data_IF_989908955373
#
_entry.id   IF_989908955373
#
_cell.length_a   1.000
_cell.length_b   1.000
_cell.length_c   1.000
_cell.angle_alpha   90.00
_cell.angle_beta   90.00
_cell.angle_gamma   90.00
#
_symmetry.space_group_name_H-M   'P 1'
#
loop_
_entity.id
_entity.type
_entity.pdbx_description
1 polymer ?
#
# COMPACT_ATOMS: atom_id res chain seq x y z
N UNK A 1 20.17 37.19 67.58
CA UNK A 1 19.04 37.45 66.48
C UNK A 1 19.06 38.35 66.02
N UNK A 2 20.22 39.39 65.73
CA UNK A 2 19.89 40.56 64.80
C UNK A 2 20.93 40.52 63.55
N UNK A 3 21.84 39.77 63.18
CA UNK A 3 22.21 39.27 62.33
C UNK A 3 21.66 38.48 60.93
N UNK A 4 20.82 37.59 61.36
CA UNK A 4 19.75 36.39 60.32
C UNK A 4 18.80 37.35 59.88
N UNK A 5 17.80 38.47 60.80
CA UNK A 5 17.64 39.27 59.65
C UNK A 5 17.90 40.56 58.73
N UNK A 6 19.44 41.00 59.02
CA UNK A 6 19.84 41.24 57.82
C UNK A 6 19.91 40.64 56.66
N UNK A 7 21.07 39.29 56.80
CA UNK A 7 20.98 38.93 55.78
C UNK A 7 19.70 38.29 54.31
N UNK A 8 18.36 37.98 55.39
CA UNK A 8 17.42 37.71 55.18
C UNK A 8 16.77 39.29 54.11
N UNK A 9 17.09 40.37 54.61
CA UNK A 9 16.43 41.62 53.83
C UNK A 9 17.22 41.95 52.63
N UNK A 10 18.72 41.52 52.60
CA UNK A 10 19.43 41.64 51.76
C UNK A 10 19.79 41.13 50.69
N UNK A 11 19.08 39.74 50.58
CA UNK A 11 18.85 38.63 49.99
C UNK A 11 17.59 39.15 49.00
N UNK A 12 16.65 39.40 49.91
CA UNK A 12 15.40 39.58 49.12
C UNK A 12 15.53 41.01 48.34
N UNK A 13 16.54 42.02 48.39
CA UNK A 13 16.65 43.42 48.08
C UNK A 13 17.34 42.64 46.46
N UNK A 14 18.23 41.87 46.54
CA UNK A 14 18.82 41.46 45.07
C UNK A 14 17.87 40.71 44.61
N UNK A 15 17.10 39.79 44.97
CA UNK A 15 16.55 39.11 44.42
C UNK A 15 15.50 40.13 43.63
N UNK A 16 14.60 41.63 44.03
CA UNK A 16 14.25 42.41 43.80
C UNK A 16 14.89 43.27 42.47
N UNK A 17 16.25 43.64 42.72
CA UNK A 17 16.77 44.00 41.65
C UNK A 17 16.98 42.85 40.51
N UNK A 18 17.55 41.68 40.75
CA UNK A 18 17.76 41.21 39.17
C UNK A 18 15.92 40.57 39.26
N UNK A 19 15.12 40.95 39.53
CA UNK A 19 13.59 41.19 38.92
C UNK A 19 13.69 41.84 38.10
N UNK A 20 13.88 43.03 38.91
CA UNK A 20 13.20 44.43 38.63
C UNK A 20 14.45 44.64 36.75
N UNK A 21 15.66 44.11 36.94
CA UNK A 21 16.51 44.59 36.15
C UNK A 21 15.94 42.86 34.79
N UNK A 22 15.76 42.10 35.18
CA UNK A 22 14.75 41.28 33.86
C UNK A 22 13.66 41.45 33.43
N UNK A 23 12.86 42.62 34.02
CA UNK A 23 11.62 43.11 33.49
C UNK A 23 11.59 43.93 32.93
N UNK A 24 13.32 44.90 33.15
CA UNK A 24 13.76 46.15 32.23
C UNK A 24 14.45 45.30 30.96
N UNK A 25 14.62 44.40 31.03
CA UNK A 25 15.37 43.88 29.84
C UNK A 25 14.46 43.35 28.84
N UNK A 26 13.35 42.51 29.78
CA UNK A 26 11.67 42.33 28.93
C UNK A 26 11.42 43.21 28.68
N UNK A 27 10.97 44.69 28.61
CA UNK A 27 10.29 45.76 28.35
C UNK A 27 11.26 45.97 27.45
N UNK A 28 12.55 46.28 27.49
CA UNK A 28 13.71 46.81 26.08
C UNK A 28 13.14 46.02 24.93
N UNK A 29 12.92 44.23 25.12
CA UNK A 29 13.09 43.63 24.15
C UNK A 29 11.74 43.54 23.57
N UNK A 30 10.69 44.18 23.99
CA UNK A 30 9.29 43.93 23.70
C UNK A 30 9.79 45.70 22.93
N UNK A 31 10.16 46.32 23.39
CA UNK A 31 9.97 47.77 23.12
C UNK A 31 11.13 47.74 21.46
N UNK A 32 12.27 46.88 21.75
CA UNK A 32 12.84 46.37 20.39
C UNK A 32 12.25 45.47 19.14
N UNK A 33 11.22 44.84 19.62
CA UNK A 33 10.35 43.96 19.04
C UNK A 33 9.55 44.45 18.13
N UNK A 34 8.58 45.36 19.09
CA UNK A 34 7.46 46.54 18.63
C UNK A 34 8.24 47.20 17.90
N UNK A 35 9.46 47.82 17.74
CA UNK A 35 10.34 48.86 16.81
C UNK A 35 10.54 48.05 15.80
N UNK A 36 11.52 46.99 16.00
CA UNK A 36 11.61 46.42 14.38
C UNK A 36 10.01 45.66 13.77
N UNK A 37 9.12 45.76 14.30
CA UNK A 37 7.66 45.23 13.90
C UNK A 37 7.08 46.48 13.20
N UNK A 38 7.79 47.87 13.77
CA UNK A 38 7.21 49.05 13.40
C UNK A 38 8.24 49.60 12.79
N UNK A 39 9.34 49.24 12.17
CA UNK A 39 10.55 49.25 11.01
C UNK A 39 10.34 48.48 9.85
N UNK A 40 9.72 47.18 10.18
CA UNK A 40 9.04 46.48 8.98
C UNK A 40 7.46 46.84 8.59
N UNK A 41 6.94 47.58 9.91
CA UNK A 41 5.28 48.29 8.57
C UNK A 41 5.43 49.46 8.87
N UNK A 42 6.44 50.24 9.47
CA UNK A 42 6.05 51.74 9.43
C UNK A 42 7.23 52.20 8.00
N UNK A 43 8.08 51.30 7.54
CA UNK A 43 8.20 51.81 5.98
C UNK A 43 7.30 52.83 4.82
N UNK A 44 6.04 52.70 5.25
CA UNK A 44 4.87 53.75 4.93
C UNK A 44 5.03 54.39 5.98
N UNK A 45 5.07 56.12 5.57
CA UNK A 45 4.66 57.36 5.94
C UNK A 45 5.80 57.75 6.83
N UNK A 46 6.81 58.28 6.04
CA UNK A 46 6.45 60.22 6.28
C UNK A 46 7.08 60.40 4.98
N UNK A 47 7.38 59.83 3.84
CA UNK A 47 8.03 60.39 2.40
C UNK A 47 6.97 59.87 1.54
N UNK A 48 6.22 59.30 1.80
CA UNK A 48 4.75 58.89 0.90
C UNK A 48 4.25 59.89 0.27
N UNK A 49 3.79 60.88 0.54
CA UNK A 49 3.52 62.25 -0.22
C UNK A 49 4.47 62.85 -1.32
N UNK A 50 5.94 62.35 -1.16
CA UNK A 50 6.79 62.81 -2.38
C UNK A 50 7.38 61.32 -3.23
N UNK A 51 7.35 59.84 -2.76
CA UNK A 51 7.17 59.18 -3.90
C UNK A 51 6.33 58.54 -4.29
N UNK A 52 4.62 58.73 -4.41
CA UNK A 52 4.04 58.50 -5.01
C UNK A 52 3.53 58.84 -6.46
N UNK A 53 4.56 59.88 -7.04
CA UNK A 53 5.02 60.25 -8.24
C UNK A 53 6.00 59.52 -8.50
N UNK A 54 6.74 58.47 -7.99
CA UNK A 54 7.55 57.72 -8.30
C UNK A 54 7.48 56.08 -8.28
N UNK A 55 6.18 55.88 -7.73
CA UNK A 55 6.19 54.47 -7.53
C UNK A 55 6.33 53.59 -9.28
N UNK A 56 7.15 52.57 -9.53
CA UNK A 56 7.20 51.60 -11.10
C UNK A 56 5.80 51.15 -10.43
N UNK A 57 5.01 51.32 -11.31
CA UNK A 57 3.67 50.49 -11.53
C UNK A 57 4.63 49.01 -11.48
N UNK A 58 3.76 48.39 -10.47
CA UNK A 58 3.91 47.00 -9.97
C UNK A 58 3.72 45.93 -11.01
N UNK A 59 4.38 45.31 -11.63
CA UNK A 59 4.34 44.44 -13.22
C UNK A 59 3.13 43.84 -12.45
N UNK A 60 2.44 43.74 -13.92
CA UNK A 60 1.24 42.82 -13.08
C UNK A 60 2.21 41.52 -13.85
N UNK A 61 1.60 40.46 -12.65
CA UNK A 61 2.10 38.99 -13.10
C UNK A 61 1.38 37.74 -13.52
N UNK A 62 1.58 36.98 -14.37
CA UNK A 62 0.46 36.18 -15.01
C UNK A 62 -0.03 35.52 -13.64
N UNK A 63 -1.18 34.77 -13.82
CA UNK A 63 -1.57 34.19 -12.69
C UNK A 63 -1.48 32.84 -12.87
N UNK A 64 -0.91 32.17 -14.30
CA UNK A 64 -0.67 31.10 -14.23
C UNK A 64 0.82 30.89 -15.03
N UNK A 65 1.75 30.42 -15.10
CA UNK A 65 3.14 29.80 -15.26
C UNK A 65 3.10 28.97 -16.37
N UNK A 66 4.00 28.49 -17.38
CA UNK A 66 4.24 27.84 -18.20
C UNK A 66 4.66 26.72 -17.39
N UNK A 67 3.65 25.36 -17.91
CA UNK A 67 3.65 23.96 -17.22
C UNK A 67 2.44 23.99 -16.49
N UNK A 68 1.52 25.05 -16.31
CA UNK A 68 0.28 24.78 -15.22
C UNK A 68 -0.67 24.25 -16.49
N UNK A 69 -1.38 23.21 -15.80
CA UNK A 69 -2.67 22.93 -15.91
C UNK A 69 -3.96 23.86 -15.55
N UNK A 70 -4.80 23.94 -17.05
CA UNK A 70 -6.01 24.87 -16.44
C UNK A 70 -6.71 24.14 -17.51
N UNK A 71 -8.26 24.36 -16.79
CA UNK A 71 -9.45 24.22 -17.73
C UNK A 71 -10.30 25.18 -18.59
N UNK A 72 -9.92 24.79 -19.47
CA UNK A 72 -10.90 25.99 -20.83
C UNK A 72 -11.97 25.56 -21.44
N UNK A 73 -12.71 26.02 -21.33
CA UNK A 73 -13.98 25.60 -22.04
C UNK A 73 -14.63 26.00 -23.37
N UNK A 74 -14.22 25.27 -24.33
CA UNK A 74 -14.56 25.57 -25.79
C UNK A 74 -15.60 24.95 -26.42
N UNK A 75 -16.81 25.92 -26.71
CA UNK A 75 -18.18 25.46 -26.75
C UNK A 75 -18.36 24.82 -25.37
N UNK A 76 -19.36 23.58 -25.41
CA UNK A 76 -19.85 22.47 -24.70
C UNK A 76 -18.88 21.88 -23.77
N UNK A 77 -17.12 21.60 -24.27
CA UNK A 77 -16.11 20.94 -24.07
C UNK A 77 -15.68 21.55 -22.74
N UNK A 78 -15.09 20.67 -21.33
CA UNK A 78 -14.37 21.48 -20.92
C UNK A 78 -12.79 20.67 -21.25
N UNK A 79 -11.95 21.65 -21.13
CA UNK A 79 -10.54 20.61 -21.21
C UNK A 79 -9.73 21.31 -20.85
N UNK A 80 -8.78 20.23 -20.21
CA UNK A 80 -7.68 21.09 -19.48
C UNK A 80 -6.64 20.44 -20.38
N UNK A 81 -5.61 22.10 -20.10
CA UNK A 81 -4.71 22.09 -21.22
C UNK A 81 -3.47 22.60 -20.38
N UNK A 82 -2.67 22.63 -20.88
CA UNK A 82 -1.49 22.49 -20.54
C UNK A 82 -0.55 24.18 -20.96
N UNK A 83 -0.54 25.18 -19.97
CA UNK A 83 0.27 26.58 -20.07
C UNK A 83 1.68 26.32 -20.78
N UNK A 84 1.19 27.24 -22.16
CA UNK A 84 3.16 26.87 -22.91
C UNK A 84 3.55 28.36 -22.50
N UNK A 85 2.84 29.20 -22.45
CA UNK A 85 3.43 30.84 -22.88
C UNK A 85 2.15 31.87 -21.86
N UNK A 86 2.14 32.83 -21.32
CA UNK A 86 1.52 34.27 -21.48
C UNK A 86 2.36 35.34 -21.81
N UNK A 87 1.49 36.34 -22.25
CA UNK A 87 1.86 37.17 -22.80
C UNK A 87 0.76 38.22 -22.34
N UNK A 88 1.38 39.89 -22.11
CA UNK A 88 0.75 40.78 -21.84
C UNK A 88 0.24 41.84 -22.86
N UNK A 89 -1.32 41.48 -23.16
CA UNK A 89 -2.46 42.29 -23.95
C UNK A 89 -2.30 43.53 -22.93
N UNK A 90 -2.26 45.13 -24.01
CA UNK A 90 -2.81 46.26 -23.29
C UNK A 90 -4.29 46.51 -23.21
N UNK A 91 -4.97 45.55 -24.24
CA UNK A 91 -6.40 45.73 -23.85
C UNK A 91 -7.16 44.41 -22.81
N UNK A 92 -6.58 43.37 -22.99
CA UNK A 92 -7.26 42.15 -22.40
C UNK A 92 -6.59 41.83 -20.61
N UNK A 93 -4.89 42.48 -20.42
CA UNK A 93 -4.23 42.07 -19.93
C UNK A 93 -3.08 40.94 -20.14
N UNK A 94 -3.13 39.42 -18.66
CA UNK A 94 -3.01 38.37 -19.56
C UNK A 94 -3.26 37.84 -20.53
N UNK A 95 -3.28 37.02 -22.11
CA UNK A 95 -3.20 36.26 -22.93
C UNK A 95 -2.29 35.29 -23.25
N UNK A 96 -2.63 33.70 -22.90
CA UNK A 96 -2.27 32.52 -22.95
C UNK A 96 -2.14 31.86 -24.34
N UNK A 97 -1.33 31.35 -24.35
CA UNK A 97 -1.03 30.06 -25.48
C UNK A 97 -1.11 28.73 -24.70
N UNK A 98 -2.03 27.84 -24.98
CA UNK A 98 -2.53 26.78 -23.66
C UNK A 98 -2.56 25.06 -24.84
N UNK A 99 -1.98 24.64 -24.71
CA UNK A 99 -1.93 22.94 -25.68
C UNK A 99 -3.04 22.73 -24.66
N UNK A 100 -3.88 22.20 -25.59
CA UNK A 100 -5.67 21.55 -25.34
C UNK A 100 -5.71 20.06 -25.76
N UNK A 101 -4.82 20.04 -26.50
CA UNK A 101 -4.18 17.93 -27.30
C UNK A 101 -3.23 18.64 -27.66
N UNK A 102 -2.20 17.10 -27.45
CA UNK A 102 -0.57 16.82 -27.51
C UNK A 102 -0.52 17.72 -29.13
N UNK A 103 0.70 18.37 -29.30
CA UNK A 103 0.76 19.32 -30.36
C UNK A 103 -0.44 19.80 -30.47
N UNK A 104 -1.34 20.23 -30.56
CA UNK A 104 -2.89 21.25 -30.92
C UNK A 104 -2.56 22.17 -29.65
N UNK A 105 -2.32 23.78 -30.14
CA UNK A 105 -2.31 24.97 -29.30
C UNK A 105 -2.99 26.08 -29.44
N UNK A 106 -3.72 26.66 -28.78
CA UNK A 106 -4.97 27.56 -28.91
C UNK A 106 -4.13 28.51 -28.14
N UNK A 107 -4.22 30.03 -29.16
CA UNK A 107 -3.63 30.96 -28.72
C UNK A 107 -4.69 32.05 -28.26
N UNK A 108 -3.94 33.24 -27.88
CA UNK A 108 -4.53 34.48 -27.35
C UNK A 108 -5.97 34.37 -26.11
N UNK A 109 -5.67 33.38 -25.36
CA UNK A 109 -7.25 32.37 -24.67
C UNK A 109 -7.01 33.68 -23.73
N UNK A 110 -7.79 34.72 -23.05
CA UNK A 110 -7.94 35.88 -21.77
C UNK A 110 -7.48 34.95 -20.36
N UNK A 111 -7.11 35.27 -19.74
CA UNK A 111 -6.94 34.80 -18.18
C UNK A 111 -8.00 34.29 -17.72
N UNK A 112 -9.15 35.14 -17.83
CA UNK A 112 -10.99 35.28 -17.23
C UNK A 112 -11.35 33.62 -17.64
N UNK A 113 -10.86 33.30 -18.60
CA UNK A 113 -11.29 31.90 -19.22
C UNK A 113 -10.93 30.61 -18.66
N UNK A 114 -9.87 30.83 -17.76
CA UNK A 114 -8.70 29.66 -17.50
C UNK A 114 -9.54 29.99 -16.13
N UNK A 115 -9.15 27.81 -15.60
CA UNK A 115 -9.13 28.30 -14.64
C UNK A 115 -8.20 26.67 -13.52
N UNK A 116 -7.33 27.13 -12.57
CA UNK A 116 -6.43 26.12 -11.89
C UNK A 116 -6.86 24.73 -12.25
N UNK A 117 -6.93 24.02 -12.71
CA UNK A 117 -7.25 22.53 -11.93
C UNK A 117 -6.19 21.52 -12.15
N UNK A 118 -6.15 20.28 -11.05
CA UNK A 118 -4.95 19.53 -10.41
C UNK A 118 -5.84 18.05 -11.03
N UNK A 119 -5.09 17.39 -12.30
CA UNK A 119 -5.05 16.19 -12.69
C UNK A 119 -3.57 15.18 -11.86
N UNK A 120 -4.10 13.80 -11.95
CA UNK A 120 -3.35 12.74 -11.54
C UNK A 120 -2.03 12.78 -13.26
N UNK A 121 -2.59 12.96 -14.22
CA UNK A 121 -2.05 13.15 -15.40
C UNK A 121 -0.90 14.16 -16.06
N UNK A 122 -0.17 14.46 -17.08
CA UNK A 122 -0.32 15.61 -17.70
C UNK A 122 -0.25 15.31 -19.31
N UNK A 123 -0.71 16.26 -20.10
CA UNK A 123 -0.75 16.05 -21.65
C UNK A 123 0.82 15.74 -22.03
N UNK A 124 0.74 14.74 -22.81
CA UNK A 124 2.30 13.90 -23.42
C UNK A 124 2.88 13.17 -22.32
N UNK A 125 2.12 12.86 -20.95
CA UNK A 125 2.80 11.60 -19.98
C UNK A 125 2.64 10.59 -20.69
N UNK A 126 3.74 9.80 -20.55
CA UNK A 126 3.16 8.02 -21.09
C UNK A 126 3.24 7.86 -19.99
N UNK A 127 1.73 6.51 -20.10
CA UNK A 127 1.29 5.45 -19.03
C UNK A 127 1.41 4.81 -19.17
N UNK A 128 1.02 3.63 -18.65
CA UNK A 128 0.40 2.11 -18.76
C UNK A 128 -1.22 2.45 -18.42
N UNK A 129 -2.17 1.55 -18.96
CA UNK A 129 -3.22 0.87 -18.34
C UNK A 129 -3.59 -0.52 -17.88
N UNK A 130 -3.91 0.21 -16.94
CA UNK A 130 -4.11 -0.49 -15.42
C UNK A 130 -4.71 -2.00 -15.82
N UNK A 131 -4.24 -3.21 -15.02
CA UNK A 131 -4.68 -4.79 -15.32
C UNK A 131 -6.47 -4.92 -15.82
N UNK A 132 -6.78 -4.02 -14.74
CA UNK A 132 -8.46 -4.24 -14.45
C UNK A 132 -9.28 -3.20 -16.13
N UNK A 133 -7.84 -2.49 -16.65
CA UNK A 133 -9.03 -1.63 -17.99
C UNK A 133 -9.26 -2.89 -19.12
N UNK A 134 -10.14 -2.50 -19.88
CA UNK A 134 -10.21 -3.46 -20.96
C UNK A 134 -9.55 -3.37 -21.91
N UNK A 135 -8.56 -2.18 -22.05
CA UNK A 135 -7.39 -2.00 -22.67
C UNK A 135 -6.10 -1.71 -22.11
N UNK A 136 -4.92 -3.05 -23.07
CA UNK A 136 -3.81 -3.56 -22.82
C UNK A 136 -2.93 -2.32 -23.31
N UNK A 137 -2.05 -1.93 -23.22
CA UNK A 137 -0.91 -1.90 -23.76
C UNK A 137 -0.09 -0.36 -22.96
N UNK A 138 0.74 0.21 -23.38
CA UNK A 138 1.63 1.63 -22.79
C UNK A 138 1.00 2.72 -23.92
N UNK A 139 1.02 3.84 -23.68
CA UNK A 139 0.60 4.98 -24.46
C UNK A 139 1.27 6.61 -24.29
N UNK A 140 0.96 7.43 -24.64
CA UNK A 140 0.67 8.70 -23.86
C UNK A 140 -0.38 9.92 -24.05
N UNK A 141 -0.91 10.16 -23.23
CA UNK A 141 -2.03 11.05 -23.12
C UNK A 141 -1.46 12.54 -24.21
N UNK A 142 -2.73 11.99 -25.10
CA UNK A 142 -3.36 13.02 -26.01
C UNK A 142 -4.35 14.16 -25.72
N UNK A 143 -5.52 13.84 -24.96
CA UNK A 143 -6.47 14.68 -24.36
C UNK A 143 -6.95 14.80 -23.19
N UNK A 144 -6.94 15.84 -22.27
CA UNK A 144 -7.54 15.76 -20.93
C UNK A 144 -8.86 16.45 -20.92
N UNK A 145 -9.85 15.80 -20.94
CA UNK A 145 -11.27 16.10 -20.62
C UNK A 145 -12.04 16.40 -18.90
N UNK A 146 -12.59 17.31 -18.68
CA UNK A 146 -14.01 17.13 -17.64
C UNK A 146 -15.03 16.96 -18.44
N UNK A 147 -15.48 15.88 -17.87
CA UNK A 147 -17.37 15.19 -18.05
C UNK A 147 -17.98 15.22 -16.83
N UNK A 148 -19.00 15.80 -16.23
CA UNK A 148 -19.76 15.55 -14.86
C UNK A 148 -19.49 15.06 -13.94
N UNK A 149 -17.85 16.32 -13.83
CA UNK A 149 -16.83 16.40 -12.35
C UNK A 149 -15.89 15.07 -12.65
N UNK A 150 -15.91 14.28 -13.39
CA UNK A 150 -14.83 13.49 -13.81
C UNK A 150 -13.96 13.94 -14.63
N UNK A 151 -12.56 13.17 -14.47
CA UNK A 151 -11.48 13.43 -15.25
C UNK A 151 -11.47 12.41 -16.70
N UNK A 152 -11.28 13.04 -17.50
CA UNK A 152 -10.97 11.27 -18.76
C UNK A 152 -9.82 11.95 -19.91
N UNK A 153 -9.34 11.31 -19.62
CA UNK A 153 -8.19 10.94 -20.88
C UNK A 153 -8.19 10.37 -22.07
N UNK A 154 -7.54 10.82 -23.08
CA UNK A 154 -7.61 10.56 -24.11
C UNK A 154 -5.78 9.90 -24.47
N UNK A 155 -5.72 8.93 -24.78
CA UNK A 155 -4.26 8.41 -25.36
C UNK A 155 -3.93 7.78 -26.62
N UNK A 156 -2.47 7.87 -27.51
CA UNK A 156 -2.09 7.42 -28.13
C UNK A 156 -1.37 6.16 -27.41
N UNK A 157 -1.95 4.60 -28.12
CA UNK A 157 -1.12 3.60 -27.51
C UNK A 157 -0.74 2.23 -28.55
N UNK A 158 0.48 2.21 -28.67
CA UNK A 158 1.42 1.69 -29.33
C UNK A 158 0.22 0.36 -30.31
N UNK A 159 -0.14 -0.28 -29.32
CA UNK A 159 -0.81 -1.39 -30.14
C UNK A 159 -2.61 -1.37 -30.66
N UNK A 160 -2.82 -0.29 -29.98
CA UNK A 160 -4.36 -0.30 -30.31
C UNK A 160 -4.66 1.48 -30.42
N UNK A 161 -3.79 1.81 -31.16
CA UNK A 161 -4.08 3.28 -31.73
C UNK A 161 -4.68 4.64 -30.40
N UNK A 162 -5.19 5.48 -31.24
CA UNK A 162 -5.91 6.10 -30.17
C UNK A 162 -7.28 5.41 -29.62
N UNK A 163 -7.13 6.16 -28.81
CA UNK A 163 -8.28 5.42 -27.12
C UNK A 163 -8.51 6.26 -26.45
N UNK A 164 -10.29 6.75 -26.77
CA UNK A 164 -11.02 7.74 -25.51
C UNK A 164 -11.22 6.92 -24.77
N UNK A 165 -12.18 8.05 -24.08
CA UNK A 165 -12.95 7.52 -22.79
C UNK A 165 -11.99 7.38 -21.57
N UNK A 166 -10.68 7.04 -21.51
CA UNK A 166 -9.96 6.42 -20.64
C UNK A 166 -9.99 7.09 -19.28
N UNK A 167 -10.88 6.18 -18.26
CA UNK A 167 -10.72 6.62 -16.52
C UNK A 167 -9.01 6.60 -16.16
N UNK A 168 -9.37 8.02 -14.99
CA UNK A 168 -7.92 8.11 -13.91
C UNK A 168 -7.78 6.66 -13.50
N UNK A 169 -8.58 5.95 -13.07
CA UNK A 169 -8.41 4.56 -12.32
C UNK A 169 -8.57 3.62 -13.42
N UNK A 170 -7.78 3.54 -14.42
CA UNK A 170 -7.68 2.58 -15.57
C UNK A 170 -6.19 2.74 -16.02
N UNK A 171 -5.49 4.07 -15.13
CA UNK A 171 -4.47 4.22 -15.74
C UNK A 171 -3.03 3.49 -14.46
N UNK A 172 -2.65 3.41 -14.17
CA UNK A 172 -0.68 3.18 -13.37
C UNK A 172 -0.25 4.16 -13.00
N UNK A 173 -0.28 4.26 -11.90
CA UNK A 173 0.77 5.16 -11.42
C UNK A 173 1.63 4.36 -10.81
N UNK A 174 3.31 4.87 -10.71
CA UNK A 174 4.06 4.20 -10.24
C UNK A 174 4.71 5.27 -8.99
N UNK A 175 4.97 4.49 -7.35
CA UNK A 175 5.58 5.09 -6.54
C UNK A 175 6.55 4.10 -6.07
N UNK A 176 7.93 4.79 -5.87
CA UNK A 176 9.15 4.09 -5.40
C UNK A 176 9.02 4.17 -4.11
N UNK A 177 8.93 3.15 -3.43
CA UNK A 177 9.22 3.17 -1.59
C UNK A 177 10.48 3.60 -1.41
N UNK A 178 10.83 4.56 -0.25
CA UNK A 178 12.04 4.72 -0.15
C UNK A 178 12.86 4.00 0.87
N UNK A 179 12.38 2.41 1.26
CA UNK A 179 12.43 1.74 2.14
C UNK A 179 14.74 1.77 2.33
N UNK A 180 15.13 1.95 3.37
CA UNK A 180 16.65 2.00 3.69
C UNK A 180 16.70 0.55 4.54
N UNK A 181 18.25 0.08 4.41
CA UNK A 181 18.90 -0.81 5.43
C UNK A 181 19.21 -0.38 6.83
N UNK A 182 19.93 0.94 6.43
CA UNK A 182 20.14 1.36 7.77
C UNK A 182 19.03 1.69 8.59
N UNK A 183 17.65 2.02 7.88
CA UNK A 183 16.37 2.21 8.93
C UNK A 183 16.07 1.51 10.05
N UNK A 184 15.66 1.83 11.68
CA UNK A 184 15.26 1.07 12.06
C UNK A 184 13.99 0.34 11.18
N UNK A 185 13.33 -0.72 12.17
CA UNK A 185 12.22 -1.90 11.56
C UNK A 185 11.09 -0.98 11.54
N UNK A 186 10.89 0.24 12.46
CA UNK A 186 10.03 0.91 12.70
C UNK A 186 9.78 1.84 11.65
N UNK A 187 10.67 2.97 11.51
CA UNK A 187 11.12 3.48 10.25
C UNK A 187 10.96 2.84 8.64
N UNK A 188 11.39 1.61 8.66
CA UNK A 188 10.61 1.08 7.61
C UNK A 188 9.49 0.77 7.56
N UNK A 189 8.71 0.45 8.74
CA UNK A 189 7.06 0.30 8.59
C UNK A 189 6.53 1.41 8.20
N UNK A 190 6.81 2.62 8.62
CA UNK A 190 6.49 3.67 8.58
C UNK A 190 6.20 4.17 7.54
N UNK A 191 7.50 4.17 6.59
CA UNK A 191 7.56 4.59 5.11
C UNK A 191 6.44 3.44 4.12
N UNK A 192 6.91 2.13 4.63
CA UNK A 192 5.61 1.24 3.75
C UNK A 192 4.19 1.59 4.33
N UNK A 193 4.11 2.11 5.37
CA UNK A 193 2.53 2.37 5.68
C UNK A 193 2.14 3.72 4.98
N UNK A 194 3.09 4.85 4.64
CA UNK A 194 2.95 6.34 3.94
C UNK A 194 3.05 6.09 2.43
N UNK A 195 3.74 4.70 2.16
CA UNK A 195 3.20 4.10 0.48
C UNK A 195 2.06 3.65 0.17
N UNK A 196 1.29 3.14 1.39
CA UNK A 196 0.41 2.25 1.22
C UNK A 196 -1.08 3.52 1.41
N UNK A 197 -0.88 4.56 2.08
CA UNK A 197 -1.94 5.47 2.22
C UNK A 197 -1.55 6.40 1.03
N UNK A 198 -0.72 6.74 0.67
CA UNK A 198 -0.34 7.42 -0.35
C UNK A 198 -0.94 6.68 -1.80
N UNK A 199 -0.56 5.19 -2.01
CA UNK A 199 -1.53 4.64 -2.70
C UNK A 199 -3.08 4.52 -3.51
N UNK A 200 -3.17 4.88 -1.73
CA UNK A 200 -5.41 4.87 -2.07
C UNK A 200 -6.07 6.22 -2.60
N UNK A 201 -4.88 7.03 -2.98
CA UNK A 201 -5.31 8.13 -3.47
C UNK A 201 -5.24 8.05 -5.30
N UNK A 202 -4.94 7.44 -5.38
CA UNK A 202 -4.67 6.99 -7.20
C UNK A 202 -5.50 6.07 -7.84
N UNK A 203 -5.59 6.25 -8.85
CA UNK A 203 -5.74 4.20 -9.59
C UNK A 203 -5.37 3.73 -9.57
N UNK A 204 -5.02 2.66 -10.20
CA UNK A 204 -4.07 1.66 -9.88
C UNK A 204 -2.64 1.91 -9.47
N UNK A 205 -2.04 1.48 -8.76
CA UNK A 205 -0.66 1.95 -7.93
C UNK A 205 0.15 0.87 -8.15
N UNK A 206 1.48 1.49 -8.73
CA UNK A 206 2.39 0.06 -8.44
C UNK A 206 3.12 0.74 -7.32
N UNK A 207 3.21 0.24 -6.38
CA UNK A 207 4.35 0.06 -5.05
C UNK A 207 5.66 -0.84 -5.67
N UNK A 208 6.81 0.53 -6.18
CA UNK A 208 7.88 -0.56 -6.41
C UNK A 208 8.92 -0.40 -5.16
N UNK A 209 8.97 -1.47 -4.51
CA UNK A 209 10.15 -1.94 -3.73
C UNK A 209 11.94 -1.68 -4.15
N UNK A 210 12.47 -1.01 -3.31
CA UNK A 210 13.95 -0.47 -4.12
C UNK A 210 15.10 -1.91 -3.68
N UNK A 211 16.21 -1.99 -4.36
CA UNK A 211 16.88 -3.49 -3.89
C UNK A 211 17.17 -3.41 -2.47
N UNK A 212 17.42 -4.32 -2.27
CA UNK A 212 18.24 -5.27 -0.87
C UNK A 212 17.53 -5.61 -0.16
N UNK A 213 17.91 -5.71 1.16
CA UNK A 213 17.28 -6.51 2.19
C UNK A 213 16.80 -5.52 3.66
N UNK A 214 15.13 -5.45 3.93
CA UNK A 214 14.91 -4.09 4.64
C UNK A 214 14.08 -5.15 5.99
N UNK A 215 14.13 -4.24 7.19
CA UNK A 215 13.50 -4.89 8.66
C UNK A 215 12.03 -4.23 8.19
N UNK A 216 11.30 -5.13 8.43
CA UNK A 216 9.65 -4.70 8.56
C UNK A 216 8.96 -5.56 9.57
N UNK A 217 7.68 -5.36 10.06
CA UNK A 217 7.16 -6.55 11.20
C UNK A 217 7.36 -5.57 12.27
N UNK A 218 6.59 -6.36 13.11
CA UNK A 218 6.00 -5.99 14.61
C UNK A 218 5.74 -6.88 15.96
N UNK A 219 6.10 -6.58 17.29
CA UNK A 219 6.01 -7.66 18.21
C UNK A 219 4.83 -8.06 18.54
N UNK A 220 3.62 -7.02 18.07
CA UNK A 220 1.98 -7.69 18.42
C UNK A 220 1.46 -7.02 17.38
N UNK A 221 0.57 -8.31 16.37
CA UNK A 221 0.29 -8.04 15.23
C UNK A 221 -1.33 -7.74 15.40
N UNK A 222 -1.41 -7.86 16.57
CA UNK A 222 -2.96 -7.78 17.07
C UNK A 222 -3.43 -6.19 17.34
N UNK A 223 -2.36 -5.39 17.05
CA UNK A 223 -1.87 -3.89 17.50
C UNK A 223 -1.56 -2.74 16.31
N UNK A 224 -0.46 -3.75 15.69
CA UNK A 224 0.30 -3.36 14.04
C UNK A 224 0.16 -3.89 13.55
N UNK A 225 -0.02 -3.56 12.17
CA UNK A 225 -0.39 -4.19 11.00
C UNK A 225 -0.15 -3.04 9.69
N UNK A 226 -0.16 -3.88 8.34
CA UNK A 226 -0.87 -2.85 7.08
C UNK A 226 -2.64 -3.50 6.65
N UNK A 227 -2.67 -2.08 5.88
CA UNK A 227 -4.00 -2.57 5.69
C UNK A 227 -4.00 -2.49 4.37
N UNK A 228 -3.76 -3.42 3.25
CA UNK A 228 -4.08 -3.41 2.15
C UNK A 228 -5.00 -2.56 0.94
N UNK A 229 -4.49 -1.25 0.60
CA UNK A 229 -5.59 -1.02 0.03
C UNK A 229 -6.05 -1.34 -1.88
N UNK A 230 -6.92 -1.43 -2.47
CA UNK A 230 -7.37 -2.19 -3.61
C UNK A 230 -6.45 -1.07 -4.87
N UNK A 231 -6.53 -1.91 -6.08
CA UNK A 231 -6.18 -1.46 -6.91
C UNK A 231 -4.41 -0.81 -6.98
N UNK A 232 -3.84 -2.35 -6.25
CA UNK A 232 -2.34 -1.49 -6.27
C UNK A 232 -1.60 -3.55 -6.31
N UNK A 233 -0.43 -2.79 -7.14
CA UNK A 233 0.62 -4.14 -6.84
C UNK A 233 1.75 -3.52 -6.18
N UNK A 234 1.95 -4.48 -5.54
CA UNK A 234 3.36 -4.63 -4.53
C UNK A 234 4.25 -5.02 -5.65
N UNK A 235 5.48 -4.77 -6.30
CA UNK A 235 6.21 -5.54 -7.22
C UNK A 235 8.03 -5.02 -6.48
N UNK A 236 8.36 -6.41 -5.81
CA UNK A 236 9.69 -6.16 -5.64
C UNK A 236 10.68 -6.42 -6.97
N UNK A 237 11.88 -5.91 -6.57
CA UNK A 237 13.04 -5.40 -7.29
C UNK A 237 14.53 -6.05 -7.07
N UNK A 238 15.00 -7.79 -6.98
CA UNK A 238 15.79 -7.82 -5.95
C UNK A 238 15.13 -7.82 -4.47
N UNK A 239 13.80 -7.27 -4.00
CA UNK A 239 13.91 -7.22 -2.62
C UNK A 239 13.83 -8.15 -1.76
N UNK A 240 14.24 -8.13 -0.70
CA UNK A 240 14.19 -8.97 0.25
C UNK A 240 13.16 -8.28 1.75
N UNK A 241 11.79 -8.39 1.79
CA UNK A 241 11.78 -7.94 3.48
C UNK A 241 11.67 -8.89 4.48
N UNK A 242 12.48 -8.64 5.15
CA UNK A 242 13.11 -9.64 6.32
C UNK A 242 12.32 -8.95 7.54
N UNK A 243 11.27 -10.16 7.95
CA UNK A 243 9.92 -9.78 9.29
C UNK A 243 11.01 -10.15 10.24
N UNK A 244 10.95 -9.00 11.27
CA UNK A 244 11.55 -9.23 12.35
C UNK A 244 10.13 -9.14 13.57
N UNK A 245 9.77 -10.42 14.51
CA UNK A 245 8.50 -10.40 15.13
C UNK A 245 7.58 -11.22 13.82
N UNK A 246 6.71 -10.31 13.64
CA UNK A 246 5.58 -10.71 12.76
C UNK A 246 5.16 -9.65 12.07
N UNK A 247 4.84 -10.27 10.45
CA UNK A 247 4.13 -8.78 9.53
C UNK A 247 2.83 -9.48 9.09
N UNK A 248 2.04 -8.97 9.06
CA UNK A 248 0.77 -9.16 9.53
C UNK A 248 -0.27 -7.99 7.96
N UNK A 249 -0.07 -8.43 6.85
CA UNK A 249 -1.10 -7.40 6.02
C UNK A 249 -2.43 -8.10 6.12
N UNK A 250 -3.52 -6.89 6.12
CA UNK A 250 -4.77 -7.26 6.02
C UNK A 250 -5.26 -6.79 4.55
N UNK A 251 -6.41 -7.67 4.12
CA UNK A 251 -7.30 -7.28 3.25
C UNK A 251 -8.67 -6.60 3.74
N UNK A 252 -9.47 -5.80 3.82
CA UNK A 252 -10.64 -5.82 4.42
C UNK A 252 -12.03 -5.97 3.71
N UNK A 253 -13.35 -6.40 4.06
CA UNK A 253 -14.10 -6.45 3.72
C UNK A 253 -14.53 -4.93 2.90
N UNK A 254 -14.76 -4.61 2.03
CA UNK A 254 -15.86 -3.02 1.93
C UNK A 254 -17.08 -2.92 0.96
N UNK A 255 -17.54 -3.93 1.40
CA UNK A 255 -19.48 -4.05 1.11
C UNK A 255 -19.75 -5.67 1.88
N UNK A 256 -20.89 -6.52 0.93
CA UNK A 256 -21.47 -7.04 1.73
C UNK A 256 -21.36 -8.48 0.30
N UNK A 257 -21.09 -8.11 -0.80
CA UNK A 257 -20.58 -8.52 -1.97
C UNK A 257 -19.50 -9.18 -2.30
N UNK A 258 -19.62 -10.52 -2.63
CA UNK A 258 -18.00 -11.15 -2.62
C UNK A 258 -16.78 -10.63 -3.52
N UNK A 259 -17.36 -9.52 -4.31
CA UNK A 259 -15.97 -8.73 -4.64
C UNK A 259 -15.64 -7.87 -3.91
N UNK A 260 -16.55 -7.40 -3.04
CA UNK A 260 -16.26 -6.27 -2.05
C UNK A 260 -14.96 -6.02 -1.05
N UNK A 261 -14.25 -6.32 -1.50
CA UNK A 261 -13.09 -5.93 -0.49
C UNK A 261 -11.55 -6.31 -1.21
N UNK A 262 -10.62 -6.58 -0.73
CA UNK A 262 -9.01 -6.12 -1.31
C UNK A 262 -8.90 -6.34 -3.17
N UNK A 263 -9.16 -5.53 -4.10
CA UNK A 263 -9.35 -5.95 -5.28
C UNK A 263 -8.40 -5.57 -6.52
N UNK A 264 -8.08 -5.90 -7.31
CA UNK A 264 -7.03 -6.20 -8.27
C UNK A 264 -5.78 -6.04 -7.82
N UNK A 265 -5.34 -6.83 -6.49
CA UNK A 265 -4.42 -7.00 -6.01
C UNK A 265 -2.83 -7.81 -6.61
N UNK A 266 -1.96 -6.91 -6.90
CA UNK A 266 -1.05 -8.02 -7.19
C UNK A 266 0.48 -8.20 -6.41
N UNK A 267 0.73 -9.26 -5.83
CA UNK A 267 1.89 -9.14 -5.43
C UNK A 267 3.09 -10.13 -6.25
N UNK A 268 4.56 -9.59 -6.71
CA UNK A 268 5.57 -10.04 -7.14
C UNK A 268 6.89 -9.62 -6.92
N UNK A 269 7.67 -10.93 -6.99
CA UNK A 269 9.10 -10.94 -7.52
C UNK A 269 9.92 -10.29 -5.80
N UNK A 270 8.94 -10.34 -4.55
CA UNK A 270 9.45 -10.35 -3.40
C UNK A 270 9.92 -11.53 -2.45
N UNK A 271 11.19 -11.54 -1.58
CA UNK A 271 11.77 -12.14 -0.98
C UNK A 271 10.97 -11.82 0.36
N UNK A 272 9.99 -12.78 0.67
CA UNK A 272 9.50 -12.33 2.44
C UNK A 272 10.57 -13.33 3.33
N UNK A 273 11.15 -13.01 4.50
CA UNK A 273 12.44 -13.91 4.91
C UNK A 273 12.04 -13.97 6.20
N UNK A 274 12.21 -14.81 7.20
CA UNK A 274 12.27 -14.41 8.53
C UNK A 274 13.72 -13.66 8.67
N UNK A 275 14.01 -12.79 9.80
CA UNK A 275 15.19 -12.47 10.84
C UNK A 275 15.53 -13.65 11.40
N UNK A 276 15.09 -14.46 12.41
CA UNK A 276 15.20 -15.49 12.87
C UNK A 276 15.26 -16.97 12.11
N UNK A 277 15.97 -17.24 10.88
CA UNK A 277 15.75 -18.81 10.16
C UNK A 277 16.12 -19.93 10.88
N UNK A 278 16.21 -20.15 12.50
CA UNK A 278 16.03 -20.67 12.98
C UNK A 278 14.77 -21.48 13.91
N UNK A 279 14.25 -20.69 14.64
CA UNK A 279 12.75 -20.51 14.72
C UNK A 279 11.40 -19.79 14.18
N UNK A 280 11.70 -19.37 13.30
CA UNK A 280 11.14 -18.88 12.23
C UNK A 280 10.11 -17.20 12.62
N UNK A 281 9.93 -16.28 11.96
CA UNK A 281 8.82 -15.41 12.13
C UNK A 281 7.65 -15.67 11.47
N UNK A 282 6.85 -14.75 11.67
CA UNK A 282 5.28 -14.82 11.14
C UNK A 282 5.27 -13.38 10.23
N UNK A 283 4.68 -14.32 8.53
CA UNK A 283 4.56 -13.33 7.74
C UNK A 283 2.64 -14.16 7.59
N UNK A 284 1.71 -13.10 7.51
CA UNK A 284 0.43 -13.51 7.37
C UNK A 284 -0.08 -12.26 6.23
N UNK A 285 -0.90 -12.63 5.25
CA UNK A 285 -1.75 -11.85 4.26
C UNK A 285 -3.17 -12.45 4.86
N UNK A 286 -3.89 -11.25 5.34
CA UNK A 286 -5.09 -12.57 5.82
C UNK A 286 -6.31 -11.72 5.08
N UNK A 287 -7.29 -12.17 4.13
CA UNK A 287 -8.30 -11.10 3.81
C UNK A 287 -9.57 -11.57 3.94
N UNK A 288 -10.30 -10.82 4.07
CA UNK A 288 -11.84 -11.72 3.77
C UNK A 288 -12.73 -10.59 2.75
N UNK A 289 -13.14 -11.05 1.93
CA UNK A 289 -13.43 -10.99 0.54
C UNK A 289 -12.17 -10.39 -0.25
N UNK A 290 -12.40 -10.52 -1.63
CA UNK A 290 -11.01 -10.01 -2.03
C UNK A 290 -11.76 -10.41 -3.61
N UNK A 291 -11.07 -9.79 -5.03
CA UNK A 291 -11.56 -9.60 -6.64
C UNK A 291 -10.35 -9.88 -7.37
N UNK A 292 -9.60 -10.35 -7.84
CA UNK A 292 -8.82 -10.73 -9.22
C UNK A 292 -7.35 -10.39 -8.62
N UNK A 293 -6.97 -11.41 -8.30
CA UNK A 293 -5.77 -11.11 -7.14
C UNK A 293 -5.00 -12.16 -8.34
N UNK A 294 -3.42 -11.53 -8.09
CA UNK A 294 -2.62 -12.24 -8.51
C UNK A 294 -0.90 -11.88 -8.07
N UNK A 295 -0.97 -13.48 -7.51
CA UNK A 295 0.34 -13.76 -6.45
C UNK A 295 1.50 -14.32 -6.94
N UNK A 296 2.48 -13.81 -8.00
CA UNK A 296 3.81 -14.72 -8.52
C UNK A 296 5.22 -14.47 -8.39
N UNK A 297 5.71 -15.46 -8.50
CA UNK A 297 7.33 -15.47 -8.40
C UNK A 297 7.61 -14.53 -6.73
N UNK A 298 7.06 -14.81 -5.67
CA UNK A 298 7.28 -14.14 -4.64
C UNK A 298 7.69 -15.55 -3.79
N UNK A 299 9.09 -15.56 -2.93
CA UNK A 299 9.68 -16.02 -2.00
C UNK A 299 9.10 -16.24 -0.53
N UNK A 300 8.89 -17.08 0.05
CA UNK A 300 8.45 -17.05 1.54
C UNK A 300 9.48 -18.01 2.57
N UNK A 301 10.34 -17.29 3.19
CA UNK A 301 11.22 -18.28 3.70
C UNK A 301 11.12 -18.25 5.60
N UNK A 302 10.65 -19.18 5.79
CA UNK A 302 10.92 -19.25 7.44
C UNK A 302 9.92 -18.64 8.38
N UNK A 303 8.81 -18.26 7.19
CA UNK A 303 7.72 -16.98 7.78
C UNK A 303 6.54 -17.76 7.95
N UNK A 304 6.12 -19.18 8.15
CA UNK A 304 5.43 -19.41 8.29
C UNK A 304 4.81 -20.12 9.65
N UNK A 305 4.82 -20.00 10.83
CA UNK A 305 4.81 -20.49 11.93
C UNK A 305 4.04 -21.62 12.66
N UNK A 306 4.10 -22.58 13.20
CA UNK A 306 2.88 -23.25 13.76
C UNK A 306 1.74 -22.56 14.35
N UNK A 307 0.97 -23.36 13.49
CA UNK A 307 -0.85 -22.87 13.29
C UNK A 307 -0.86 -21.67 13.14
N UNK A 308 -0.21 -21.18 11.94
CA UNK A 308 -0.13 -19.95 11.05
C UNK A 308 -0.69 -20.36 9.84
N UNK A 309 -0.51 -19.25 8.97
CA UNK A 309 -0.85 -19.85 7.16
C UNK A 309 0.06 -18.13 7.09
N UNK A 310 0.79 -18.35 5.64
CA UNK A 310 0.70 -17.17 4.99
C UNK A 310 0.34 -16.87 4.45
N UNK A 311 -1.09 -17.51 3.63
CA UNK A 311 -2.34 -16.73 2.71
C UNK A 311 -3.40 -17.46 3.78
N UNK A 312 -4.07 -16.47 4.54
CA UNK A 312 -5.24 -16.73 4.90
C UNK A 312 -6.93 -16.44 4.65
N UNK A 313 -7.39 -17.01 3.62
CA UNK A 313 -8.47 -15.99 2.57
C UNK A 313 -9.61 -16.42 3.20
N UNK A 314 -10.67 -15.63 3.07
CA UNK A 314 -12.01 -15.98 3.50
C UNK A 314 -12.85 -14.75 2.26
N UNK A 315 -13.45 -16.26 1.48
CA UNK A 315 -14.31 -15.82 0.81
C UNK A 315 -13.78 -14.78 -0.53
N UNK A 316 -12.38 -15.06 -1.03
CA UNK A 316 -11.85 -14.37 -2.11
C UNK A 316 -12.15 -14.91 -3.21
N UNK A 317 -12.22 -14.24 -4.53
CA UNK A 317 -12.78 -14.50 -5.97
C UNK A 317 -11.63 -14.31 -7.39
N UNK A 318 -11.79 -15.05 -7.91
CA UNK A 318 -10.49 -15.11 -9.13
C UNK A 318 -9.70 -14.42 -8.47
N UNK A 319 -8.65 -16.00 -7.91
CA UNK A 319 -7.00 -15.24 -7.33
C UNK A 319 -6.21 -16.50 -7.72
N UNK A 320 -4.90 -15.99 -8.63
CA UNK A 320 -4.00 -16.62 -8.67
C UNK A 320 -2.74 -16.79 -8.18
N UNK A 321 -2.16 -18.13 -7.96
CA UNK A 321 -0.82 -17.90 -7.26
C UNK A 321 0.13 -18.91 -8.25
N UNK A 322 1.07 -18.21 -8.87
CA UNK A 322 1.77 -18.93 -10.06
C UNK A 322 3.62 -18.88 -9.71
N UNK A 323 3.95 -19.73 -9.38
CA UNK A 323 5.63 -19.93 -9.34
C UNK A 323 6.30 -19.23 -8.07
N UNK A 324 5.19 -19.44 -7.26
CA UNK A 324 5.97 -18.77 -5.62
C UNK A 324 6.75 -19.68 -5.16
N UNK A 325 7.50 -19.83 -4.33
CA UNK A 325 8.55 -20.73 -2.86
C UNK A 325 7.81 -20.12 -1.76
N UNK A 326 7.49 -21.52 -1.32
CA UNK A 326 7.26 -21.96 0.25
C UNK A 326 8.43 -22.44 1.01
N UNK A 327 9.52 -22.11 1.52
CA UNK A 327 10.23 -22.57 2.14
C UNK A 327 10.28 -22.59 3.76
N UNK A 328 9.74 -23.87 4.51
CA UNK A 328 9.95 -24.03 5.55
C UNK A 328 8.54 -23.68 6.76
N UNK A 329 7.91 -24.63 7.31
CA UNK A 329 6.94 -24.61 8.39
C UNK A 329 7.45 -25.03 9.57
N UNK A 330 6.83 -24.28 10.65
CA UNK A 330 6.77 -24.96 11.87
C UNK A 330 8.44 -25.41 12.80
N UNK A 331 9.26 -24.67 12.54
CA UNK A 331 10.68 -25.54 12.92
C UNK A 331 10.52 -26.39 14.08
N UNK A 332 9.57 -25.49 14.96
CA UNK A 332 9.64 -26.02 16.57
C UNK A 332 9.16 -27.66 16.54
N UNK A 333 8.31 -27.81 15.27
CA UNK A 333 7.51 -29.91 15.23
C UNK A 333 8.99 -30.37 14.15
N UNK A 334 9.80 -30.10 13.81
CA UNK A 334 10.93 -30.79 13.28
C UNK A 334 11.58 -32.06 14.28
N UNK A 335 11.53 -31.69 15.64
CA UNK A 335 11.92 -32.81 16.48
C UNK A 335 10.65 -33.67 16.58
N UNK A 336 9.30 -33.72 16.55
CA UNK A 336 8.10 -34.30 16.56
C UNK A 336 7.98 -35.46 15.92
N UNK A 337 7.96 -36.60 15.69
CA UNK A 337 7.92 -38.35 15.41
C UNK A 337 6.72 -38.83 15.34
N UNK A 338 5.98 -38.04 16.24
CA UNK A 338 4.25 -38.76 16.10
C UNK A 338 3.13 -37.56 16.63
N UNK A 339 2.33 -37.72 15.62
CA UNK A 339 1.17 -37.30 16.04
C UNK A 339 0.48 -37.29 17.62
N UNK A 340 0.56 -36.23 18.55
CA UNK A 340 -0.36 -36.58 19.78
C UNK A 340 -1.65 -36.83 19.43
N UNK A 341 -2.01 -37.77 20.47
CA UNK A 341 -3.59 -38.52 20.59
C UNK A 341 -4.55 -37.64 21.14
N UNK A 342 -5.75 -37.24 20.61
CA UNK A 342 -6.69 -36.28 21.75
C UNK A 342 -6.43 -35.35 21.21
N UNK A 343 -5.74 -34.80 20.51
CA UNK A 343 -5.20 -32.99 20.80
C UNK A 343 -6.20 -32.16 19.11
N UNK A 344 -5.79 -31.08 19.04
CA UNK A 344 -5.54 -30.44 17.89
C UNK A 344 -4.23 -30.82 16.91
N UNK A 345 -4.72 -31.18 15.84
CA UNK A 345 -4.14 -31.46 14.75
C UNK A 345 -3.69 -30.13 13.58
N UNK A 346 -3.68 -29.30 13.90
CA UNK A 346 -3.67 -28.17 13.14
C UNK A 346 -2.25 -27.81 13.20
N UNK A 347 -1.27 -27.54 14.39
CA UNK A 347 -0.38 -27.44 14.47
C UNK A 347 0.30 -28.60 13.10
N UNK A 348 0.30 -29.03 12.75
CA UNK A 348 0.86 -30.33 11.94
C UNK A 348 0.28 -30.13 10.70
N UNK A 349 -0.71 -29.68 10.29
CA UNK A 349 -1.25 -29.67 8.68
C UNK A 349 -1.09 -28.29 8.29
N UNK A 350 -0.73 -27.03 8.62
CA UNK A 350 -1.66 -25.74 8.93
C UNK A 350 -1.26 -25.04 7.01
N UNK A 351 -2.13 -24.67 6.34
CA UNK A 351 -1.82 -24.06 5.20
C UNK A 351 -0.98 -23.31 5.05
N UNK A 352 -0.12 -22.99 3.94
CA UNK A 352 0.47 -22.05 3.72
C UNK A 352 -0.32 -21.44 3.12
N UNK A 353 -1.13 -21.49 2.07
CA UNK A 353 -2.54 -20.67 1.65
C UNK A 353 -3.93 -21.85 1.92
N UNK A 354 -4.19 -21.23 2.74
CA UNK A 354 -5.94 -21.22 3.67
C UNK A 354 -6.76 -20.96 2.61
N UNK A 355 -8.02 -21.57 2.16
CA UNK A 355 -8.89 -21.02 1.37
C UNK A 355 -10.48 -21.71 2.03
N UNK A 356 -10.78 -20.73 2.94
CA UNK A 356 -12.28 -20.58 3.39
C UNK A 356 -13.36 -19.61 2.72
N UNK A 357 -14.44 -20.15 3.64
CA UNK A 357 -15.64 -18.77 3.28
C UNK A 357 -15.60 -17.87 4.29
N UNK A 358 -15.79 -16.85 3.76
CA UNK A 358 -16.17 -15.44 4.46
C UNK A 358 -17.54 -15.43 4.89
N UNK A 359 -17.34 -15.29 6.21
CA UNK A 359 -18.86 -15.65 7.57
C UNK A 359 -18.47 -14.33 8.51
N UNK A 360 -19.83 -14.03 9.02
CA UNK A 360 -19.96 -13.34 9.89
C UNK A 360 -19.64 -14.29 11.58
N UNK A 361 -18.94 -15.43 11.80
CA UNK A 361 -18.51 -15.83 12.53
C UNK A 361 -17.39 -15.88 13.06
N UNK A 362 -15.88 -15.59 12.09
CA UNK A 362 -14.82 -15.66 11.78
C UNK A 362 -14.42 -17.24 12.01
N UNK A 363 -14.93 -17.94 11.82
CA UNK A 363 -14.21 -19.65 12.33
C UNK A 363 -13.06 -19.68 11.64
N UNK A 364 -12.74 -19.06 10.95
CA UNK A 364 -11.32 -19.67 10.43
C UNK A 364 -10.30 -18.29 11.10
N UNK A 365 -9.04 -17.57 11.28
CA UNK A 365 -8.20 -17.15 12.01
C UNK A 365 -8.89 -15.93 11.72
N UNK A 366 -9.80 -15.48 11.11
CA UNK A 366 -10.30 -14.20 10.58
C UNK A 366 -11.49 -13.33 11.95
N UNK A 367 -10.86 -13.94 13.11
CA UNK A 367 -10.72 -13.48 14.63
C UNK A 367 -9.72 -11.88 14.41
N UNK A 368 -8.87 -12.15 13.73
CA UNK A 368 -7.74 -10.68 13.55
C UNK A 368 -8.75 -9.84 12.78
N UNK A 369 -9.19 -10.24 11.80
CA UNK A 369 -10.02 -8.81 11.08
C UNK A 369 -11.41 -8.44 11.44
N UNK A 370 -11.82 -9.44 12.74
CA UNK A 370 -13.57 -8.88 13.24
C UNK A 370 -12.91 -7.87 14.13
N UNK A 371 -11.68 -8.06 15.35
CA UNK A 371 -11.41 -7.01 15.75
C UNK A 371 -11.43 -5.69 15.27
N UNK A 372 -10.29 -5.52 14.14
CA UNK A 372 -9.98 -4.69 13.74
C UNK A 372 -10.77 -3.96 12.63
N UNK A 373 -12.29 -4.54 11.83
CA UNK A 373 -13.00 -4.20 10.91
C UNK A 373 -14.40 -3.74 12.06
N UNK A 374 -14.76 -2.54 12.06
CA UNK A 374 -15.95 -1.85 12.85
C UNK A 374 -16.78 -2.61 12.35
N UNK A 375 -16.68 -2.85 10.95
CA UNK A 375 -17.95 -2.91 10.20
C UNK A 375 -18.29 -4.45 9.82
N UNK A 376 -17.17 -5.45 10.02
CA UNK A 376 -17.26 -6.90 9.80
C UNK A 376 -18.50 -7.48 9.47
N UNK A 377 -19.03 -7.59 11.10
CA UNK A 377 -21.16 -7.92 10.45
C UNK A 377 -21.83 -7.48 9.37
N UNK A 378 -21.51 -6.23 9.39
CA UNK A 378 -22.52 -5.82 7.93
C UNK A 378 -22.30 -6.00 6.68
N UNK A 379 -20.39 -5.96 6.58
CA UNK A 379 -19.68 -6.04 5.34
C UNK A 379 -19.91 -8.13 5.56
N UNK A 380 -20.54 -8.94 6.30
CA UNK A 380 -20.56 -10.69 5.78
C UNK A 380 -21.68 -10.92 6.32
N UNK A 381 -23.14 -10.32 5.88
CA UNK A 381 -23.82 -10.84 6.12
C UNK A 381 -24.93 -11.95 5.91
N UNK A 382 -24.02 -12.25 4.40
CA UNK A 382 -23.74 -14.14 4.20
C UNK A 382 -22.57 -14.66 4.26
N UNK A 383 -22.62 -16.15 4.07
CA UNK A 383 -21.56 -16.96 3.76
C UNK A 383 -20.93 -16.59 2.38
N UNK A 384 -19.85 -16.32 1.93
CA UNK A 384 -19.14 -16.69 0.60
C UNK A 384 -17.86 -17.31 0.38
N UNK A 385 -18.18 -18.23 -0.45
CA UNK A 385 -16.67 -19.19 -0.36
C UNK A 385 -15.89 -18.39 -1.50
N UNK A 386 -14.95 -18.85 -1.14
CA UNK A 386 -13.63 -18.83 -1.85
C UNK A 386 -13.95 -19.77 -2.96
N UNK A 387 -13.69 -19.00 -4.24
CA UNK A 387 -13.82 -19.61 -5.63
C UNK A 387 -13.01 -18.99 -6.38
N UNK A 388 -13.19 -19.55 -8.07
CA UNK A 388 -12.35 -19.15 -9.14
C UNK A 388 -11.05 -18.85 -8.74
N UNK A 389 -10.16 -19.89 -8.06
CA UNK A 389 -8.70 -19.97 -7.72
C UNK A 389 -8.18 -21.06 -8.41
N UNK A 390 -6.94 -20.27 -8.89
CA UNK A 390 -5.74 -20.81 -9.40
C UNK A 390 -4.52 -21.45 -8.86
N UNK A 391 -3.64 -22.49 -8.37
CA UNK A 391 -2.53 -22.48 -7.74
C UNK A 391 -1.83 -23.30 -8.51
N UNK A 392 -1.22 -22.15 -9.15
CA UNK A 392 0.03 -23.81 -10.31
C UNK A 392 1.36 -23.31 -10.12
N UNK A 393 2.35 -24.31 -10.34
CA UNK A 393 3.76 -24.02 -10.33
C UNK A 393 4.02 -23.64 -9.22
N UNK A 394 3.51 -23.51 -7.99
CA UNK A 394 4.37 -23.29 -6.73
C UNK A 394 5.37 -24.70 -6.27
N UNK A 395 6.31 -24.31 -5.30
CA UNK A 395 6.94 -25.11 -5.09
C UNK A 395 6.68 -24.79 -3.30
N UNK A 396 6.35 -25.72 -2.48
CA UNK A 396 6.28 -26.18 -1.01
C UNK A 396 7.73 -26.65 -0.38
N UNK A 397 8.66 -26.29 0.02
CA UNK A 397 9.63 -27.12 0.02
C UNK A 397 9.99 -27.32 1.94
N UNK A 398 11.39 -28.00 1.96
CA UNK A 398 11.77 -28.29 3.19
C UNK A 398 12.92 -26.22 3.19
N UNK A 399 13.01 -26.26 4.47
CA UNK A 399 14.10 -25.17 4.97
C UNK A 399 15.03 -25.50 5.44
N UNK A 400 16.31 -26.33 5.04
CA UNK A 400 17.39 -26.72 5.00
C UNK A 400 18.50 -25.29 5.44
N UNK A 401 19.53 -26.13 6.63
CA UNK A 401 20.62 -25.07 6.92
C UNK A 401 21.74 -25.58 6.07
N UNK A 402 22.94 -24.40 6.20
CA UNK A 402 24.13 -24.53 5.39
C UNK A 402 24.70 -25.56 5.53
N UNK A 403 24.04 -27.10 6.16
CA UNK A 403 24.71 -27.99 6.23
C UNK A 403 23.86 -29.71 5.84
N UNK A 404 22.73 -28.96 5.29
CA UNK A 404 22.29 -30.01 4.54
C UNK A 404 20.63 -30.35 5.31
N UNK A 405 20.75 -29.86 6.63
CA UNK A 405 19.99 -30.65 7.65
C UNK A 405 18.38 -30.00 7.41
N UNK A 406 17.22 -30.62 7.41
CA UNK A 406 16.72 -29.88 7.57
C UNK A 406 15.95 -29.06 9.04
N UNK A 407 15.48 -27.82 9.15
CA UNK A 407 15.52 -27.11 9.78
C UNK A 407 13.96 -26.96 10.49
N UNK A 408 13.27 -27.02 8.88
CA UNK A 408 11.72 -26.91 9.32
C UNK A 408 11.26 -27.48 7.52
N UNK A 409 10.06 -28.27 7.67
CA UNK A 409 9.55 -29.08 6.91
C UNK A 409 8.62 -27.98 6.01
N UNK A 410 8.09 -29.07 4.71
CA UNK A 410 7.20 -28.06 3.98
C UNK A 410 5.98 -27.32 4.46
N UNK A 411 4.98 -26.73 4.25
CA UNK A 411 3.66 -26.47 4.24
C UNK A 411 2.74 -27.36 3.42
N UNK A 412 1.64 -27.30 3.28
CA UNK A 412 0.56 -27.58 2.76
C UNK A 412 -0.58 -26.50 2.17
N UNK A 413 -1.61 -26.92 1.72
CA UNK A 413 -2.75 -25.99 0.75
C UNK A 413 -3.85 -26.75 1.21
N UNK A 414 -4.92 -26.37 1.25
CA UNK A 414 -6.08 -26.39 1.71
C UNK A 414 -7.02 -25.57 2.49
N UNK A 415 -8.02 -25.98 3.04
CA UNK A 415 -9.07 -25.53 3.38
C UNK A 415 -9.50 -26.33 5.24
N UNK A 416 -9.85 -25.63 6.36
CA UNK A 416 -10.13 -25.96 7.30
C UNK A 416 -11.50 -25.92 7.59
N UNK A 417 -11.80 -24.87 7.88
CA UNK A 417 -13.30 -24.56 8.41
C UNK A 417 -15.05 -24.17 7.44
N UNK A 418 -14.88 -24.57 6.56
CA UNK A 418 -15.98 -24.21 5.31
C UNK A 418 -15.59 -25.16 4.03
N UNK A 419 -16.69 -24.88 2.98
CA UNK A 419 -16.52 -25.31 2.07
C UNK A 419 -16.04 -24.56 0.92
N UNK A 420 -15.53 -24.91 -0.50
CA UNK A 420 -14.79 -23.91 -1.78
C UNK A 420 -15.28 -24.12 -2.44
N UNK A 421 -15.14 -22.94 -3.41
CA UNK A 421 -16.10 -22.62 -4.61
C UNK A 421 -15.16 -23.68 -5.79
N UNK A 422 -15.27 -23.05 -6.89
CA UNK A 422 -14.14 -23.82 -8.12
C UNK A 422 -12.72 -23.63 -7.80
N UNK A 423 -11.74 -24.60 -7.62
CA UNK A 423 -10.23 -24.08 -7.11
C UNK A 423 -9.80 -25.08 -8.41
N UNK A 424 -8.67 -24.93 -8.92
CA UNK A 424 -7.74 -25.68 -9.75
C UNK A 424 -5.99 -25.30 -8.97
N UNK A 425 -5.58 -26.45 -9.12
CA UNK A 425 -4.59 -27.06 -8.29
C UNK A 425 -3.83 -27.76 -9.53
N UNK A 426 -2.40 -27.54 -10.21
CA UNK A 426 -1.61 -27.86 -10.92
C UNK A 426 0.15 -27.66 -11.28
N UNK A 427 0.72 -28.46 -11.83
CA UNK A 427 1.42 -28.63 -11.79
C UNK A 427 2.58 -28.21 -10.44
N UNK A 428 2.13 -27.80 -9.06
CA UNK A 428 2.84 -27.68 -7.46
C UNK A 428 3.74 -28.94 -7.40
N UNK A 429 4.88 -28.49 -6.55
CA UNK A 429 6.11 -29.40 -6.06
C UNK A 429 5.71 -29.13 -4.58
N UNK A 430 5.54 -29.95 -3.97
CA UNK A 430 5.20 -30.30 -2.45
C UNK A 430 6.30 -31.68 -2.25
N UNK A 431 7.71 -30.79 -1.22
CA UNK A 431 8.37 -31.50 -1.20
C UNK A 431 8.70 -31.92 0.87
N UNK A 432 9.37 -32.97 1.23
CA UNK A 432 9.50 -33.49 2.81
C UNK A 432 8.37 -32.55 3.09
N UNK A 433 6.73 -32.42 3.51
CA UNK A 433 5.36 -32.15 3.63
C UNK A 433 5.84 -32.57 5.24
N UNK A 434 5.74 -31.56 6.60
CA UNK A 434 5.60 -31.79 7.39
C UNK A 434 4.80 -33.34 7.76
N UNK A 435 3.62 -32.87 7.50
CA UNK A 435 2.00 -33.91 7.46
C UNK A 435 2.60 -35.17 7.02
N UNK A 436 3.32 -35.54 6.27
CA UNK A 436 3.35 -36.65 5.42
C UNK A 436 4.37 -37.85 6.08
N UNK A 437 5.10 -36.94 7.04
CA UNK A 437 6.14 -37.60 8.33
C UNK A 437 5.14 -38.43 9.00
N UNK A 438 4.18 -38.30 9.31
CA UNK A 438 3.57 -39.31 10.51
C UNK A 438 3.23 -40.75 10.07
N UNK A 439 3.39 -41.45 9.43
CA UNK A 439 3.29 -42.23 8.79
C UNK A 439 2.03 -43.22 7.56
N UNK A 440 1.91 -44.01 6.67
CA UNK A 440 0.56 -44.09 5.89
C UNK A 440 -0.74 -43.16 6.33
N UNK A 441 -1.31 -42.30 6.00
CA UNK A 441 -2.39 -41.77 6.28
C UNK A 441 -3.62 -42.42 5.43
N UNK A 442 -4.23 -42.58 6.54
CA UNK A 442 -5.49 -43.36 6.15
C UNK A 442 -6.78 -42.52 5.57
N UNK A 443 -7.67 -42.92 5.06
CA UNK A 443 -8.73 -41.73 4.45
C UNK A 443 -9.37 -40.98 5.34
N UNK A 444 -9.42 -41.47 6.40
CA UNK A 444 -10.04 -40.73 7.92
C UNK A 444 -8.99 -39.58 8.09
N UNK A 445 -8.20 -39.41 7.67
CA UNK A 445 -6.59 -38.63 7.83
C UNK A 445 -6.67 -37.38 6.79
N UNK A 446 -7.58 -37.05 6.11
CA UNK A 446 -7.36 -36.26 4.88
C UNK A 446 -6.82 -35.10 5.29
N UNK A 447 -6.96 -35.01 6.23
CA UNK A 447 -6.50 -33.02 6.68
C UNK A 447 -4.89 -32.68 6.52
N UNK A 448 -4.55 -34.13 6.89
CA UNK A 448 -2.69 -34.46 6.88
C UNK A 448 -2.27 -34.49 4.93
N UNK A 449 -2.76 -34.40 4.10
CA UNK A 449 -2.60 -34.76 2.79
C UNK A 449 -2.30 -33.23 2.39
N UNK A 450 -0.68 -33.02 1.77
CA UNK A 450 0.16 -31.99 1.35
C UNK A 450 -1.02 -30.91 0.44
N UNK A 451 -1.82 -31.43 0.00
CA UNK A 451 -3.44 -31.36 -0.88
C UNK A 451 -4.89 -31.77 0.12
N UNK A 452 -5.21 -30.72 0.56
CA UNK A 452 -6.52 -31.37 1.56
C UNK A 452 -7.69 -30.85 1.75
N UNK A 453 -8.34 -30.87 0.80
CA UNK A 453 -10.21 -30.17 0.91
C UNK A 453 -10.76 -31.47 1.21
N UNK A 454 -12.22 -31.37 1.97
CA UNK A 454 -13.09 -32.12 2.32
C UNK A 454 -13.22 -33.32 1.21
N UNK A 455 -13.18 -34.72 1.48
CA UNK A 455 -13.42 -35.91 0.14
C UNK A 455 -14.58 -35.49 -0.63
N UNK A 456 -15.67 -34.96 -0.46
CA UNK A 456 -16.74 -34.64 -0.58
C UNK A 456 -17.15 -33.32 -1.94
N UNK A 457 -15.86 -32.45 -1.62
CA UNK A 457 -15.17 -31.30 -2.67
C UNK A 457 -15.65 -31.60 -3.71
N UNK A 458 -16.21 -31.30 -4.81
CA UNK A 458 -16.53 -31.97 -6.44
C UNK A 458 -16.26 -30.40 -7.26
N UNK A 459 -15.31 -29.51 -6.29
CA UNK A 459 -15.31 -28.35 -7.25
C UNK A 459 -13.84 -28.07 -6.84
N UNK A 460 -12.99 -29.01 -6.40
CA UNK A 460 -11.59 -28.65 -6.71
C UNK A 460 -11.11 -29.71 -7.69
N UNK A 461 -10.38 -29.33 -8.45
CA UNK A 461 -10.18 -30.30 -9.87
C UNK A 461 -8.27 -29.74 -9.35
N UNK A 462 -7.59 -31.38 -9.66
CA UNK A 462 -5.89 -31.35 -8.76
C UNK A 462 -5.63 -32.21 -10.41
N UNK A 463 -4.43 -32.00 -10.99
CA UNK A 463 -3.38 -32.34 -12.19
C UNK A 463 -2.10 -32.17 -11.89
N UNK A 464 -1.35 -33.15 -12.06
CA UNK A 464 0.21 -32.56 -12.34
C UNK A 464 0.99 -32.33 -11.07
N UNK A 465 -0.01 -32.61 -10.11
CA UNK A 465 1.12 -31.98 -8.74
C UNK A 465 1.59 -32.99 -8.62
N UNK A 466 3.29 -32.73 -7.55
CA UNK A 466 4.24 -33.38 -7.38
C UNK A 466 4.29 -33.75 -5.82
N UNK A 467 4.41 -35.08 -5.21
CA UNK A 467 4.28 -34.92 -3.45
C UNK A 467 5.64 -35.86 -3.91
N UNK A 468 6.68 -35.19 -3.07
CA UNK A 468 7.99 -36.18 -2.85
C UNK A 468 8.62 -35.71 -0.93
N UNK A 469 9.13 -36.82 -0.74
CA UNK A 469 9.64 -37.05 0.70
C UNK A 469 10.67 -35.94 1.06
#
# INVERSE_FOLDING_TARGET
MSDYRSKKAERRRRERRTLGILFTVLVLLLALFLSLDFLEKGKKSLIAPLLSFFQPKEVAKPRFNEGNQVLYKDGDEEIIGRVIKSTEDPEQGFVYEVELELGVTQKEIPEKELSAVATLYQLGEDVDLAPASTLEGSGQITKINRMQDQIIYEASVENLGHVYDIKEDELKTTIQIELRVENSREENNEIFRQALEASSKNGFTILEFPEGEFELGFDDPAKEYFILPSNIQLRGNNTTLVVDGAMFWFGLATGPGATDGLTNFILEDLHIRAKDLKNGNQFMLMANHGYNWTIRNNQFTMVHKMSSHVFDLGGVQYAEFIGNTFAGYAPNLTATSSLPENTDLHPFYAEAIQLDASNNSGVWDGAYLRNIDPNYTANNPETILSSGIVIRNNEFVPYKDNSGKIVAYSATIGQHSSKVGYITLSGNLFQSTLSTRFGPLGDDRWVLRPIHFPLETTTVTEYDNRIEP
#
